data_IF_221717750223
#
_entry.id   IF_221717750223
#
_cell.length_a   1.000
_cell.length_b   1.000
_cell.length_c   1.000
_cell.angle_alpha   90.00
_cell.angle_beta   90.00
_cell.angle_gamma   90.00
#
_symmetry.space_group_name_H-M   'P 1'
#
loop_
_entity.id
_entity.type
_entity.pdbx_description
1 polymer ?
#
# COMPACT_ATOMS: atom_id res chain seq x y z
N UNK A 1 -13.79 -19.30 26.67
CA UNK A 1 -12.43 -19.30 26.09
C UNK A 1 -12.23 -18.58 24.70
N UNK A 2 -10.93 -17.70 24.70
CA UNK A 2 -10.51 -17.37 23.41
C UNK A 2 -10.27 -18.48 22.38
N UNK A 3 -10.98 -18.93 21.66
CA UNK A 3 -10.81 -19.77 20.37
C UNK A 3 -9.39 -19.57 20.30
N UNK A 4 -8.24 -20.73 20.52
CA UNK A 4 -7.26 -20.63 19.51
C UNK A 4 -7.73 -21.84 18.39
N UNK A 5 -6.86 -20.77 17.48
CA UNK A 5 -7.11 -21.77 16.33
C UNK A 5 -6.32 -23.05 16.14
N UNK A 6 -7.02 -23.92 15.61
CA UNK A 6 -6.73 -25.12 15.00
C UNK A 6 -6.07 -24.53 13.57
N UNK A 7 -4.69 -25.27 13.56
CA UNK A 7 -3.36 -25.09 13.08
C UNK A 7 -3.86 -25.16 11.17
N UNK A 8 -4.30 -24.54 10.65
CA UNK A 8 -3.31 -24.15 9.22
C UNK A 8 -2.84 -22.36 9.08
N UNK A 9 -1.43 -22.91 8.81
CA UNK A 9 -0.59 -21.70 8.57
C UNK A 9 -1.52 -21.26 7.09
N UNK A 10 -1.77 -19.79 7.75
CA UNK A 10 -2.20 -18.93 6.65
C UNK A 10 -1.16 -18.30 6.24
N UNK A 11 -0.27 -18.29 4.78
CA UNK A 11 0.45 -17.40 4.38
C UNK A 11 -0.57 -15.31 4.71
N UNK A 12 -0.99 -14.98 5.65
CA UNK A 12 -1.15 -13.44 5.56
C UNK A 12 -0.43 -13.11 4.47
N UNK A 13 -0.93 -11.90 3.53
CA UNK A 13 -0.10 -11.10 2.63
C UNK A 13 0.38 -10.07 3.06
N UNK A 14 -1.12 -9.46 3.59
CA UNK A 14 -1.28 -7.80 4.13
C UNK A 14 -2.18 -7.85 5.01
N UNK A 15 -1.49 -6.60 6.02
CA UNK A 15 -1.84 -6.93 7.50
C UNK A 15 -2.16 -4.99 7.46
N UNK A 16 -3.22 -4.38 8.30
CA UNK A 16 -4.33 -3.28 8.22
C UNK A 16 -4.37 -3.01 9.59
N UNK A 17 -4.56 -2.05 9.78
CA UNK A 17 -5.21 -0.94 11.51
C UNK A 17 -6.16 -0.69 10.77
N UNK A 18 -7.47 -0.75 11.54
CA UNK A 18 -8.96 -0.06 11.15
C UNK A 18 -9.38 0.38 13.39
N UNK A 19 -9.66 1.47 13.28
CA UNK A 19 -10.23 1.27 14.34
C UNK A 19 -10.12 0.23 15.57
N UNK A 20 -8.83 0.67 15.98
CA UNK A 20 -8.03 -0.65 16.71
C UNK A 20 -7.89 -2.12 16.28
N UNK A 21 -8.58 -2.27 15.80
CA UNK A 21 -8.46 -3.75 15.11
C UNK A 21 -7.20 -3.54 14.02
N UNK A 22 -6.71 -5.45 14.06
CA UNK A 22 -5.73 -5.92 13.09
C UNK A 22 -6.27 -6.25 11.96
N UNK A 23 -6.31 -6.14 10.92
CA UNK A 23 -6.74 -7.16 9.44
C UNK A 23 -5.67 -7.95 9.46
N UNK A 24 -5.83 -9.23 9.06
CA UNK A 24 -4.64 -9.93 8.39
C UNK A 24 -5.28 -10.53 7.16
N UNK A 25 -5.34 -10.31 5.85
CA UNK A 25 -5.99 -10.69 4.67
C UNK A 25 -5.08 -11.79 4.15
N UNK A 26 -4.83 -12.75 3.78
CA UNK A 26 -4.11 -14.12 3.05
C UNK A 26 -5.12 -14.46 2.02
N UNK A 27 -4.63 -15.86 1.70
CA UNK A 27 -5.51 -17.08 0.67
C UNK A 27 -5.31 -18.06 1.58
N UNK A 28 -6.04 -18.69 1.89
CA UNK A 28 -6.35 -20.02 2.20
C UNK A 28 -6.79 -21.33 1.56
N UNK A 29 -6.41 -22.55 1.57
CA UNK A 29 -6.74 -23.63 1.21
C UNK A 29 -8.07 -24.12 1.47
N UNK A 30 -8.51 -24.87 0.59
CA UNK A 30 -9.91 -25.49 0.70
C UNK A 30 -9.91 -26.67 -0.29
N UNK A 31 -10.60 -27.59 -0.11
CA UNK A 31 -11.00 -28.50 -0.97
C UNK A 31 -12.58 -28.17 -1.56
N UNK A 32 -13.21 -28.05 -2.50
CA UNK A 32 -14.17 -28.29 -3.35
C UNK A 32 -14.59 -29.46 -4.22
N UNK A 33 -15.89 -29.55 -4.71
CA UNK A 33 -15.74 -30.59 -5.45
C UNK A 33 -15.64 -30.85 -6.73
N UNK A 34 -14.70 -29.66 -7.32
CA UNK A 34 -13.82 -29.60 -8.16
C UNK A 34 -12.22 -29.79 -7.85
N UNK A 35 -12.26 -30.00 -6.55
CA UNK A 35 -10.58 -30.20 -6.28
C UNK A 35 -10.16 -29.63 -5.32
N UNK A 36 -8.94 -28.98 -5.16
CA UNK A 36 -8.51 -27.90 -4.55
C UNK A 36 -8.44 -26.72 -5.13
N UNK A 37 -8.75 -26.06 -3.90
CA UNK A 37 -8.76 -24.07 -4.74
C UNK A 37 -8.14 -23.56 -3.50
N UNK A 38 -8.40 -21.77 -3.79
CA UNK A 38 -7.99 -21.22 -2.85
C UNK A 38 -8.64 -20.01 -2.69
N UNK A 39 -8.93 -19.40 -1.20
CA UNK A 39 -10.20 -18.55 -1.43
C UNK A 39 -9.49 -17.77 -0.12
N UNK A 40 -10.22 -16.18 0.01
CA UNK A 40 -9.75 -15.22 0.65
C UNK A 40 -10.20 -15.33 1.92
N UNK A 41 -9.45 -14.87 3.26
CA UNK A 41 -9.32 -15.27 4.45
C UNK A 41 -9.25 -13.93 5.20
N UNK A 42 -10.03 -13.57 6.05
CA UNK A 42 -9.60 -12.22 7.10
C UNK A 42 -9.80 -12.86 8.42
N UNK A 43 -9.04 -13.05 9.08
CA UNK A 43 -8.68 -12.57 10.42
C UNK A 43 -8.51 -11.13 11.03
N UNK A 44 -9.41 -10.88 12.25
CA UNK A 44 -9.41 -9.89 12.71
C UNK A 44 -9.21 -9.92 14.20
N UNK A 45 -8.07 -9.11 14.83
CA UNK A 45 -7.65 -9.01 15.98
C UNK A 45 -8.28 -7.58 16.84
N UNK A 46 -9.20 -7.96 17.29
CA UNK A 46 -9.17 -6.74 18.36
C UNK A 46 -8.10 -6.49 19.18
N UNK A 47 -7.25 -5.52 19.21
CA UNK A 47 -5.99 -5.20 19.96
C UNK A 47 -6.05 -4.15 21.27
N UNK A 48 -7.29 -4.08 21.70
CA UNK A 48 -7.71 -3.70 23.14
C UNK A 48 -8.35 -5.00 23.93
N UNK A 49 -9.12 -6.01 23.70
CA UNK A 49 -9.38 -7.41 24.11
C UNK A 49 -8.40 -8.35 24.38
N UNK A 50 -7.61 -8.17 23.01
CA UNK A 50 -6.40 -9.25 22.79
C UNK A 50 -7.02 -10.74 21.80
N UNK A 51 -8.55 -10.17 21.37
CA UNK A 51 -9.86 -11.52 20.59
C UNK A 51 -9.20 -11.71 18.90
N UNK A 52 -9.44 -12.89 19.00
CA UNK A 52 -10.02 -12.73 17.56
C UNK A 52 -11.26 -12.45 17.49
N UNK A 53 -11.84 -12.44 16.24
CA UNK A 53 -13.18 -12.38 15.72
C UNK A 53 -13.28 -13.81 14.94
N UNK A 54 -14.40 -14.05 14.80
CA UNK A 54 -14.90 -15.31 13.48
C UNK A 54 -14.34 -14.80 12.08
N UNK A 55 -13.46 -16.10 11.85
CA UNK A 55 -12.85 -15.45 10.44
C UNK A 55 -13.86 -15.66 9.36
N UNK A 56 -13.77 -14.67 8.50
CA UNK A 56 -14.21 -14.52 7.08
C UNK A 56 -13.70 -15.23 6.12
N UNK A 57 -14.12 -15.55 5.31
CA UNK A 57 -13.98 -16.49 4.18
C UNK A 57 -14.78 -15.93 2.51
N UNK A 58 -14.03 -16.08 2.14
CA UNK A 58 -14.87 -15.80 0.53
C UNK A 58 -14.05 -16.35 -0.74
N UNK A 59 -14.61 -17.32 -1.32
CA UNK A 59 -14.87 -18.76 -1.75
C UNK A 59 -14.89 -18.34 -3.46
N UNK A 60 -15.58 -17.12 -3.68
CA UNK A 60 -16.14 -16.75 -4.75
C UNK A 60 -15.64 -15.25 -5.22
N UNK A 61 -14.32 -15.27 -5.15
CA UNK A 61 -13.36 -14.74 -6.01
C UNK A 61 -12.88 -14.90 -7.15
N UNK A 62 -12.87 -13.48 -7.91
CA UNK A 62 -12.36 -13.58 -8.90
C UNK A 62 -10.74 -13.00 -9.31
N UNK A 63 -10.45 -13.14 -8.34
CA UNK A 63 -9.22 -12.32 -7.96
C UNK A 63 -7.90 -13.23 -7.26
N UNK A 64 -7.31 -13.86 -8.40
CA UNK A 64 -5.21 -14.53 -7.98
C UNK A 64 -4.90 -13.97 -6.78
N UNK A 65 -3.47 -14.52 -6.70
CA UNK A 65 -3.02 -14.36 -5.31
C UNK A 65 -3.01 -12.75 -5.34
N UNK A 66 -3.21 -12.27 -3.75
CA UNK A 66 -2.28 -10.83 -3.04
C UNK A 66 -1.08 -10.32 -3.72
N UNK A 67 -0.88 -9.29 -3.80
CA UNK A 67 0.61 -8.90 -3.81
C UNK A 67 0.45 -8.24 -2.43
N UNK A 68 2.13 -8.14 -1.64
CA UNK A 68 2.00 -7.84 0.18
C UNK A 68 1.88 -6.08 0.01
N UNK A 69 1.05 -5.33 -0.70
CA UNK A 69 0.53 -4.14 -0.60
C UNK A 69 -0.89 -3.96 -0.66
N UNK A 70 -1.36 -3.17 0.38
CA UNK A 70 -2.69 -2.65 1.03
C UNK A 70 -2.30 -1.63 1.70
N UNK A 71 -3.38 -0.22 1.57
CA UNK A 71 -3.89 0.72 2.30
C UNK A 71 -5.05 0.65 2.80
N UNK A 72 -5.30 1.64 3.43
CA UNK A 72 -6.22 1.97 4.10
C UNK A 72 -6.71 3.26 3.84
N UNK A 73 -8.16 3.80 3.12
CA UNK A 73 -8.68 4.80 2.62
C UNK A 73 -10.32 4.77 3.07
N UNK A 74 -10.87 5.68 3.68
CA UNK A 74 -12.17 6.01 3.62
C UNK A 74 -12.70 4.87 4.98
N UNK A 75 -11.66 4.08 5.53
CA UNK A 75 -12.20 2.67 6.34
C UNK A 75 -12.15 1.84 5.51
N UNK A 76 -11.49 1.43 4.09
CA UNK A 76 -11.28 -0.05 3.52
C UNK A 76 -10.32 -0.09 3.20
N UNK A 77 -10.03 -1.27 3.50
CA UNK A 77 -8.83 -1.99 3.04
C UNK A 77 -8.53 -1.95 1.43
N UNK A 78 -7.83 -0.69 0.61
CA UNK A 78 -7.33 -1.53 -1.01
C UNK A 78 -6.20 -2.15 -1.23
N UNK A 79 -6.31 -2.83 -1.78
CA UNK A 79 -5.07 -4.48 -1.84
C UNK A 79 -4.98 -4.55 -3.47
N UNK A 80 -3.96 -5.19 -3.83
CA UNK A 80 -3.77 -5.17 -5.02
C UNK A 80 -3.22 -6.56 -5.14
N UNK A 81 -3.54 -7.03 -6.31
CA UNK A 81 -3.49 -8.06 -6.87
C UNK A 81 -2.20 -8.70 -7.44
N UNK A 82 -2.44 -9.54 -8.04
CA UNK A 82 -0.44 -10.30 -8.55
C UNK A 82 -0.20 -10.50 -10.02
N UNK A 83 -1.72 -10.89 -10.19
CA UNK A 83 -2.04 -10.92 -11.83
C UNK A 83 -3.17 -10.48 -12.62
N UNK A 84 -3.53 -9.64 -13.68
CA UNK A 84 -4.64 -9.34 -14.10
C UNK A 84 -5.40 -7.96 -13.40
N UNK A 85 -4.17 -7.18 -12.96
CA UNK A 85 -4.39 -5.56 -12.58
C UNK A 85 -5.54 -5.53 -11.39
N UNK A 86 -6.38 -6.66 -10.67
CA UNK A 86 -7.23 -6.68 -9.90
C UNK A 86 -6.70 -5.48 -8.70
N UNK A 87 -7.18 -4.85 -8.41
CA UNK A 87 -7.62 -3.96 -7.00
C UNK A 87 -8.30 -4.42 -6.43
N UNK A 88 -8.42 -4.41 -4.99
CA UNK A 88 -9.99 -4.53 -4.38
C UNK A 88 -10.07 -3.89 -3.39
N UNK A 89 -11.45 -3.43 -3.08
CA UNK A 89 -11.65 -2.90 -1.66
C UNK A 89 -12.65 -3.59 -1.04
N UNK A 90 -12.08 -4.02 0.28
CA UNK A 90 -12.63 -4.51 1.26
C UNK A 90 -13.08 -3.49 2.35
N UNK A 91 -14.41 -3.41 2.72
CA UNK A 91 -15.01 -3.00 3.44
C UNK A 91 -15.52 -3.65 4.54
N UNK A 92 -15.19 -3.75 5.78
CA UNK A 92 -15.07 -4.13 6.82
C UNK A 92 -16.42 -4.20 6.97
N UNK A 93 -17.15 -2.95 7.37
CA UNK A 93 -18.24 -2.64 8.28
C UNK A 93 -19.42 -3.62 7.51
N UNK A 94 -19.60 -3.52 5.99
CA UNK A 94 -20.86 -4.92 5.45
C UNK A 94 -20.24 -5.76 5.14
N UNK A 95 -18.53 -6.25 5.47
CA UNK A 95 -18.29 -7.29 4.81
C UNK A 95 -18.43 -7.58 3.43
N UNK A 96 -18.25 -6.86 2.73
CA UNK A 96 -17.61 -5.99 0.89
C UNK A 96 -16.63 -6.47 0.73
N UNK A 97 -16.90 -7.22 -0.64
CA UNK A 97 -15.39 -6.84 -1.23
C UNK A 97 -15.97 -6.35 -2.93
N UNK A 98 -15.30 -5.12 -3.46
CA UNK A 98 -15.23 -4.50 -4.50
C UNK A 98 -14.26 -4.62 -5.61
N UNK A 99 -14.07 -4.41 -6.61
CA UNK A 99 -13.34 -3.99 -7.69
C UNK A 99 -13.65 -2.76 -8.24
N UNK A 100 -12.10 -2.04 -8.41
CA UNK A 100 -12.31 -0.39 -7.93
C UNK A 100 -11.57 -0.34 -9.84
N UNK A 101 -11.78 -0.24 -10.66
CA UNK A 101 -11.68 -0.03 -12.23
C UNK A 101 -10.83 1.04 -12.45
N UNK A 102 -10.90 2.38 -11.68
CA UNK A 102 -10.02 3.84 -11.42
C UNK A 102 -9.09 3.23 -10.98
N UNK A 103 -9.13 2.76 -9.88
CA UNK A 103 -7.64 2.11 -8.47
C UNK A 103 -6.46 1.03 -9.52
N UNK A 104 -7.70 0.53 -10.60
CA UNK A 104 -7.06 -0.66 -10.89
C UNK A 104 -6.04 -0.12 -12.19
N UNK A 105 -6.34 0.88 -13.27
CA UNK A 105 -5.78 1.88 -13.99
C UNK A 105 -4.36 2.19 -13.43
N UNK A 106 -3.80 2.00 -12.29
CA UNK A 106 -2.61 2.15 -12.45
C UNK A 106 -1.85 1.38 -11.53
N UNK A 107 -0.56 1.23 -11.81
CA UNK A 107 0.60 -0.26 -11.09
C UNK A 107 1.21 0.17 -9.84
N UNK A 108 0.05 0.56 -8.82
CA UNK A 108 0.76 1.63 -7.79
C UNK A 108 1.37 0.49 -6.61
N UNK A 109 2.22 0.54 -6.01
CA UNK A 109 3.06 -0.18 -5.44
C UNK A 109 3.77 0.68 -4.57
N UNK A 110 4.40 0.07 -2.96
CA UNK A 110 4.74 0.87 -2.06
C UNK A 110 4.46 2.28 -1.68
N UNK A 111 2.56 2.63 -1.97
CA UNK A 111 2.41 3.68 -1.84
C UNK A 111 2.05 3.89 -0.09
N UNK A 112 1.39 5.31 0.01
CA UNK A 112 0.88 5.59 1.14
C UNK A 112 -0.47 6.82 1.23
N UNK A 113 -1.09 6.46 2.44
CA UNK A 113 -2.55 7.72 2.57
C UNK A 113 -2.21 8.48 3.22
N UNK A 114 -2.40 9.46 2.35
CA UNK A 114 -2.50 11.03 3.54
C UNK A 114 -3.77 11.57 3.10
N UNK A 115 -4.31 12.17 3.75
CA UNK A 115 -5.70 12.90 3.98
C UNK A 115 -6.45 11.73 3.13
N UNK A 116 -6.75 10.46 3.28
CA UNK A 116 -7.43 9.60 2.50
C UNK A 116 -7.04 9.52 1.00
N UNK A 117 -6.09 10.10 0.57
CA UNK A 117 -5.34 10.26 -0.97
C UNK A 117 -4.37 9.16 -0.71
N UNK A 118 -4.12 8.20 -1.49
CA UNK A 118 -3.28 7.23 -2.38
C UNK A 118 -1.77 7.97 -2.83
N UNK A 119 -1.07 7.73 -2.07
CA UNK A 119 0.62 8.64 -2.92
C UNK A 119 1.33 7.26 -3.15
N UNK A 120 1.97 7.25 -4.24
CA UNK A 120 2.93 6.73 -5.01
C UNK A 120 3.49 7.16 -6.30
N UNK A 121 4.81 6.59 -5.99
CA UNK A 121 5.99 6.72 -7.28
C UNK A 121 5.44 5.68 -8.20
N UNK A 122 5.47 6.23 -9.21
CA UNK A 122 5.11 5.83 -10.71
C UNK A 122 6.89 5.78 -10.87
N UNK A 123 7.50 4.94 -10.93
CA UNK A 123 8.88 5.18 -11.82
C UNK A 123 8.84 5.22 -12.82
N UNK A 124 8.24 4.69 -13.98
CA UNK A 124 8.14 4.36 -15.20
C UNK A 124 8.01 6.27 -16.09
N UNK A 125 7.20 6.69 -14.95
CA UNK A 125 6.64 7.83 -15.38
C UNK A 125 7.18 9.19 -14.66
N UNK A 126 7.81 8.80 -13.95
CA UNK A 126 8.66 9.57 -13.03
C UNK A 126 7.71 10.88 -11.91
N UNK A 127 6.87 10.15 -11.54
CA UNK A 127 5.49 10.82 -11.75
C UNK A 127 5.05 10.49 -9.85
N UNK A 128 5.21 11.64 -8.91
CA UNK A 128 4.04 11.03 -7.62
C UNK A 128 2.90 11.23 -8.20
N UNK A 129 1.72 10.44 -7.94
CA UNK A 129 0.63 9.70 -8.11
C UNK A 129 -0.01 9.84 -7.19
N UNK A 130 -1.27 10.53 -7.68
CA UNK A 130 -2.14 10.61 -6.05
C UNK A 130 -3.86 10.33 -6.51
N UNK A 131 -4.00 9.18 -5.75
CA UNK A 131 -5.63 8.82 -6.00
C UNK A 131 -6.46 9.02 -5.23
N UNK A 132 -7.66 9.52 -5.53
CA UNK A 132 -8.70 10.72 -5.15
C UNK A 132 -10.01 9.43 -4.99
N UNK A 133 -10.21 8.71 -3.65
CA UNK A 133 -11.50 7.99 -3.81
C UNK A 133 -12.65 8.34 -3.94
N UNK A 134 -13.09 9.43 -3.39
CA UNK A 134 -14.22 10.05 -3.52
C UNK A 134 -14.80 11.16 -4.66
N UNK A 135 -13.23 11.22 -5.31
CA UNK A 135 -13.59 11.64 -6.83
C UNK A 135 -13.32 10.70 -8.11
N UNK A 136 -13.10 9.41 -7.61
CA UNK A 136 -12.52 7.92 -8.52
C UNK A 136 -11.52 8.58 -9.61
N UNK A 137 -10.61 9.17 -8.88
CA UNK A 137 -9.57 9.51 -10.08
C UNK A 137 -8.09 9.29 -9.66
N UNK A 138 -7.24 9.20 -11.08
CA UNK A 138 -6.09 9.46 -10.93
C UNK A 138 -5.62 10.59 -10.90
N UNK A 139 -4.42 11.70 -10.64
CA UNK A 139 -4.13 12.69 -10.65
C UNK A 139 -2.22 12.73 -10.29
N UNK A 140 -1.64 13.81 -10.90
CA UNK A 140 -0.12 13.78 -10.67
C UNK A 140 -0.02 15.01 -9.57
N UNK A 141 1.09 15.06 -8.96
CA UNK A 141 1.81 16.14 -7.75
C UNK A 141 2.43 17.09 -8.64
N UNK A 142 2.09 18.51 -8.49
CA UNK A 142 2.32 19.30 -9.50
C UNK A 142 4.05 19.38 -8.77
N UNK A 143 4.91 20.19 -9.69
CA UNK A 143 5.96 20.82 -8.68
C UNK A 143 7.29 19.70 -8.02
N UNK A 144 6.84 18.61 -9.16
CA UNK A 144 8.21 17.81 -8.39
C UNK A 144 9.03 17.64 -9.64
N UNK A 145 8.43 17.39 -10.64
CA UNK A 145 8.80 17.28 -12.11
C UNK A 145 10.57 17.05 -12.45
N UNK A 146 11.17 18.21 -12.16
CA UNK A 146 12.32 18.40 -12.68
C UNK A 146 13.23 17.64 -10.97
N UNK A 147 12.94 17.58 -9.92
CA UNK A 147 13.76 16.56 -8.89
C UNK A 147 13.38 15.11 -9.44
N UNK A 148 11.85 15.04 -9.59
CA UNK A 148 11.91 12.92 -9.89
C UNK A 148 12.52 12.38 -11.33
N UNK A 149 12.53 13.73 -12.14
CA UNK A 149 12.94 13.26 -13.17
C UNK A 149 14.81 12.81 -13.20
N UNK A 150 15.37 14.15 -12.28
CA UNK A 150 17.09 14.00 -11.86
C UNK A 150 16.97 12.52 -11.08
N UNK A 151 16.17 12.23 -9.80
CA UNK A 151 16.64 11.80 -8.74
C UNK A 151 16.21 10.48 -9.19
N UNK A 152 14.85 9.68 -9.48
CA UNK A 152 14.23 9.16 -9.99
C UNK A 152 14.61 7.90 -11.21
N UNK A 153 15.75 8.69 -12.16
CA UNK A 153 15.44 7.36 -13.39
C UNK A 153 15.76 6.25 -13.08
N UNK A 154 16.09 5.59 -12.40
CA UNK A 154 17.27 4.54 -12.27
C UNK A 154 16.63 3.50 -11.21
N UNK A 155 15.52 4.13 -10.40
CA UNK A 155 14.71 3.42 -9.22
C UNK A 155 13.89 2.47 -10.35
N UNK A 156 13.95 1.25 -9.34
CA UNK A 156 12.53 0.22 -9.61
C UNK A 156 11.36 -0.07 -9.26
N UNK A 157 11.67 0.17 -7.64
CA UNK A 157 10.90 0.49 -6.24
C UNK A 157 10.56 1.78 -5.61
N UNK A 158 9.90 2.34 -4.80
CA UNK A 158 10.10 3.07 -3.82
C UNK A 158 8.69 3.18 -2.73
N UNK A 159 9.21 3.36 -1.97
CA UNK A 159 8.37 3.15 -0.42
C UNK A 159 7.86 4.55 -0.02
N UNK A 160 6.72 4.76 -0.53
CA UNK A 160 6.43 6.11 0.65
C UNK A 160 5.46 5.90 1.73
N UNK A 161 5.95 6.96 2.71
CA UNK A 161 5.37 6.91 4.06
C UNK A 161 4.67 7.90 4.20
N UNK A 162 3.76 7.82 5.45
CA UNK A 162 3.66 9.60 6.12
C UNK A 162 4.12 9.87 7.01
N UNK A 163 4.73 11.14 6.71
CA UNK A 163 5.81 11.34 7.93
C UNK A 163 4.94 13.25 9.12
N UNK A 164 3.98 13.18 8.44
CA UNK A 164 3.16 14.28 9.18
C UNK A 164 1.85 14.48 8.57
N UNK A 165 1.45 15.64 9.23
CA UNK A 165 0.07 15.54 8.74
C UNK A 165 -0.28 16.00 6.97
N UNK A 166 0.21 16.65 6.39
CA UNK A 166 0.42 17.08 4.95
C UNK A 166 1.66 16.45 4.17
N UNK A 167 2.39 15.32 4.83
CA UNK A 167 3.65 15.05 4.64
C UNK A 167 3.84 13.58 4.16
N UNK A 168 4.76 13.60 3.43
CA UNK A 168 5.15 11.97 3.09
C UNK A 168 6.64 12.29 2.92
N UNK A 169 7.06 10.54 3.43
CA UNK A 169 8.82 10.40 3.02
C UNK A 169 9.17 9.27 1.88
N UNK A 170 9.40 9.88 0.71
CA UNK A 170 9.33 8.71 -0.44
C UNK A 170 11.02 8.34 -0.12
N UNK A 171 10.96 6.94 -0.54
CA UNK A 171 11.97 6.14 -0.52
C UNK A 171 12.84 5.86 -1.78
N UNK A 172 13.89 5.86 -1.82
CA UNK A 172 13.69 5.44 -3.23
C UNK A 172 15.25 4.82 -3.44
N UNK A 173 15.68 3.79 -4.37
CA UNK A 173 16.94 3.10 -4.62
C UNK A 173 17.46 4.06 -5.79
N UNK A 174 18.75 4.67 -5.45
CA UNK A 174 19.80 5.75 -6.46
C UNK A 174 21.22 4.85 -6.90
N UNK A 175 21.84 5.20 -8.09
CA UNK A 175 22.77 4.96 -7.62
C UNK A 175 23.46 5.98 -8.44
N UNK A 176 24.97 5.86 -7.38
CA UNK A 176 25.60 7.23 -6.78
C UNK A 176 26.86 6.31 -6.96
N UNK A 177 27.91 6.98 -7.51
CA UNK A 177 29.17 6.39 -8.04
C UNK A 177 29.77 5.56 -7.97
N UNK A 178 28.51 4.45 -8.90
CA UNK A 178 28.65 2.66 -9.39
C UNK A 178 27.90 2.13 -7.89
N UNK A 179 28.06 2.84 -6.76
CA UNK A 179 27.19 1.84 -5.70
C UNK A 179 25.22 2.22 -5.95
N UNK A 180 24.45 1.44 -5.07
CA UNK A 180 23.31 1.30 -4.91
C UNK A 180 23.41 2.08 -3.24
N UNK A 181 22.64 3.09 -3.62
CA UNK A 181 21.92 4.15 -2.27
C UNK A 181 20.68 3.99 -1.96
N UNK A 182 20.11 4.02 -0.54
CA UNK A 182 18.81 4.55 -0.24
C UNK A 182 18.84 6.08 -0.27
N UNK A 183 17.75 6.82 -0.97
CA UNK A 183 17.65 7.96 -0.63
C UNK A 183 16.18 8.31 -0.23
N UNK A 184 16.16 9.56 0.85
CA UNK A 184 14.58 9.88 1.60
C UNK A 184 14.64 11.54 1.09
N UNK A 185 13.51 11.66 0.49
CA UNK A 185 12.62 12.58 -0.20
C UNK A 185 11.74 13.19 1.34
N UNK A 186 11.61 14.34 1.73
CA UNK A 186 10.11 15.03 2.57
C UNK A 186 9.95 15.57 1.37
N UNK A 187 8.33 15.26 1.42
CA UNK A 187 7.32 16.65 0.26
C UNK A 187 6.08 16.43 1.29
N UNK A 188 6.56 18.17 1.36
CA UNK A 188 5.03 18.84 1.98
C UNK A 188 4.17 18.74 0.64
N UNK A 189 2.90 18.43 1.07
CA UNK A 189 1.67 18.28 -0.15
C UNK A 189 0.78 19.61 0.19
N UNK A 190 0.17 19.84 -0.67
CA UNK A 190 -0.83 21.25 -0.79
C UNK A 190 -1.94 20.63 -1.53
N UNK A 191 -3.13 20.80 -1.32
CA UNK A 191 -4.64 20.87 -2.18
C UNK A 191 -5.08 22.12 -2.64
N UNK A 192 -5.01 22.52 -3.75
CA UNK A 192 -5.49 23.90 -4.26
C UNK A 192 -6.67 23.28 -4.69
N UNK A 193 -7.58 25.02 -5.72
CA UNK A 193 -8.57 24.66 -5.78
C UNK A 193 -8.52 23.49 -7.47
N UNK A 194 -9.98 23.25 -8.05
CA UNK A 194 -9.81 22.55 -8.67
C UNK A 194 -9.48 21.36 -8.01
N UNK A 195 -9.01 20.82 -6.96
CA UNK A 195 -8.59 19.60 -7.31
C UNK A 195 -7.33 19.45 -7.27
N UNK A 196 -6.62 20.21 -7.79
CA UNK A 196 -4.87 20.10 -7.90
C UNK A 196 -4.40 19.63 -6.55
N UNK A 197 -3.22 19.01 -6.70
CA UNK A 197 -2.41 18.78 -5.91
C UNK A 197 -1.12 18.95 -6.17
N UNK A 198 -0.31 19.82 -4.95
CA UNK A 198 1.37 19.99 -5.50
C UNK A 198 2.03 19.81 -4.21
N UNK A 199 3.55 19.21 -4.77
CA UNK A 199 4.57 18.91 -3.66
C UNK A 199 5.90 19.81 -3.87
N UNK A 200 6.21 19.75 -2.81
CA UNK A 200 6.94 20.82 -2.37
C UNK A 200 8.13 19.84 -1.83
N UNK A 201 9.43 19.53 -2.03
CA UNK A 201 10.25 18.54 -1.63
C UNK A 201 10.93 19.87 -0.43
N UNK A 202 10.95 19.32 0.77
CA UNK A 202 11.63 19.69 1.71
C UNK A 202 13.22 19.77 2.38
N UNK A 203 13.62 18.06 2.47
CA UNK A 203 14.66 17.62 2.84
C UNK A 203 14.44 16.61 1.76
N UNK A 204 16.08 16.38 0.86
CA UNK A 204 16.26 15.08 0.20
C UNK A 204 17.97 15.10 0.97
N UNK A 205 18.42 13.59 0.91
CA UNK A 205 19.22 12.87 1.62
C UNK A 205 19.62 11.35 1.26
N UNK A 206 20.67 10.95 1.11
CA UNK A 206 20.91 10.32 0.92
C UNK A 206 21.29 8.99 2.51
N UNK A 207 19.95 8.47 3.20
CA UNK A 207 20.38 7.81 4.13
C UNK A 207 20.61 6.31 4.29
N UNK A 208 21.38 5.41 3.22
CA UNK A 208 22.04 4.36 3.50
C UNK A 208 22.91 4.29 1.95
N UNK A 209 23.94 4.28 3.04
CA UNK A 209 25.16 4.00 2.11
C UNK A 209 26.18 3.12 2.93
N UNK A 210 26.09 1.80 2.22
CA UNK A 210 26.86 1.00 2.89
C UNK A 210 27.34 -0.52 1.41
N UNK A 211 27.14 0.39 0.59
CA UNK A 211 27.91 -0.98 -0.87
C UNK A 211 27.14 -1.95 -1.09
N UNK A 212 26.55 -2.42 -0.11
CA UNK A 212 26.08 -3.77 -0.22
C UNK A 212 24.59 -3.89 -1.04
N UNK A 213 24.04 -4.59 -1.41
CA UNK A 213 22.69 -5.44 -1.92
C UNK A 213 21.64 -4.86 -1.15
N UNK A 214 21.62 -3.54 -1.23
CA UNK A 214 20.08 -3.21 -0.24
C UNK A 214 18.14 -3.83 -0.93
N UNK A 215 17.74 -4.34 0.17
CA UNK A 215 16.16 -3.77 -0.75
C UNK A 215 15.27 -3.41 0.24
N UNK A 216 14.32 -2.64 -0.36
CA UNK A 216 13.61 -1.82 1.19
C UNK A 216 12.22 -2.66 1.11
N UNK A 217 11.71 -3.22 1.89
CA UNK A 217 11.07 -4.24 2.13
C UNK A 217 9.81 -3.71 2.54
N UNK A 218 9.62 -2.52 3.52
CA UNK A 218 8.67 -1.85 4.03
C UNK A 218 9.13 -0.41 4.92
N UNK A 219 8.56 1.05 4.21
CA UNK A 219 8.76 1.21 5.49
C UNK A 219 7.36 1.45 6.40
N UNK A 220 8.32 2.41 7.53
CA UNK A 220 6.71 2.37 8.76
C UNK A 220 7.23 3.81 9.46
N UNK A 221 5.82 4.71 9.47
CA UNK A 221 6.01 5.93 10.57
C UNK A 221 5.46 5.21 12.16
N UNK A 222 6.54 5.91 12.65
CA UNK A 222 6.62 5.59 14.13
C UNK A 222 6.13 7.08 14.87
N UNK A 223 4.90 7.01 15.61
CA UNK A 223 4.97 8.24 16.50
C UNK A 223 5.92 7.67 18.17
N UNK A 224 6.66 8.89 17.93
CA UNK A 224 7.95 8.94 19.55
C UNK A 224 6.84 9.79 20.63
#
# INVERSE_FOLDING_TARGET
MPQRFSATPMPSRVANVIDGKVYLIGDSRFTSDHGMSWRKTVMVLDAETQTWEPVIRKEDMRVGPLWSDAVVMEDKICMRGIRESYSIVYEPKENKWEMNEVLNSKDWEGGCVVDDVLYYLDCSDKALRAFDPKQSRWSVVNGLEEFLAAETTQSKWANAVKCGEKKLALFFLKTHDGKKVICCAEIALERRQGGEIWGKMEAFDVVIEDGGLFDVMKCVAVTV
#
